data_IF_425547340114
#
_entry.id   IF_425547340114
#
_cell.length_a   1.000
_cell.length_b   1.000
_cell.length_c   1.000
_cell.angle_alpha   90.00
_cell.angle_beta   90.00
_cell.angle_gamma   90.00
#
_symmetry.space_group_name_H-M   'P 1'
#
loop_
_entity.id
_entity.type
_entity.pdbx_description
1 polymer ?
#
# COMPACT_ATOMS: atom_id res chain seq x y z
N UNK A 1 -58.04 36.80 25.72
CA UNK A 1 -57.48 36.25 24.46
C UNK A 1 -56.34 35.14 24.67
N UNK A 2 -56.06 34.27 25.22
CA UNK A 2 -54.95 33.72 25.34
C UNK A 2 -54.91 32.30 24.90
N UNK A 3 -56.11 31.44 24.66
CA UNK A 3 -55.71 30.30 24.04
C UNK A 3 -55.13 29.47 22.70
N UNK A 4 -55.12 30.60 21.83
CA UNK A 4 -54.70 30.23 20.65
C UNK A 4 -52.86 30.21 20.58
N UNK A 5 -52.23 31.18 21.11
CA UNK A 5 -51.13 30.73 20.71
C UNK A 5 -50.31 29.67 21.84
N UNK A 6 -51.05 28.63 22.62
CA UNK A 6 -50.55 27.45 23.63
C UNK A 6 -50.65 26.28 22.06
N UNK A 7 -51.90 26.13 21.57
CA UNK A 7 -52.17 25.06 20.83
C UNK A 7 -51.37 25.10 19.56
N UNK A 8 -50.42 26.40 19.19
CA UNK A 8 -49.93 26.56 17.80
C UNK A 8 -48.57 25.82 18.12
N UNK A 9 -47.92 26.04 19.43
CA UNK A 9 -46.75 25.70 19.85
C UNK A 9 -46.80 24.16 19.93
N UNK A 10 -47.77 23.51 20.61
CA UNK A 10 -47.96 22.58 20.63
C UNK A 10 -47.91 21.33 18.96
N UNK A 11 -48.52 22.65 18.53
CA UNK A 11 -48.77 21.63 16.89
C UNK A 11 -47.49 21.74 16.24
N UNK A 12 -46.24 23.00 16.49
CA UNK A 12 -45.16 23.10 15.91
C UNK A 12 -44.24 21.70 16.35
N UNK A 13 -44.10 21.92 17.69
CA UNK A 13 -43.06 20.97 18.19
C UNK A 13 -43.88 19.28 18.07
N UNK A 14 -45.01 19.09 17.74
CA UNK A 14 -45.58 17.75 17.24
C UNK A 14 -44.60 16.86 16.12
N UNK A 15 -44.76 18.55 14.59
CA UNK A 15 -44.36 18.19 13.70
C UNK A 15 -42.99 18.18 13.59
N UNK A 16 -42.65 18.50 14.51
CA UNK A 16 -40.70 18.59 14.19
C UNK A 16 -40.49 17.25 14.81
N UNK A 17 -41.32 16.32 16.01
CA UNK A 17 -40.75 15.27 16.16
C UNK A 17 -41.06 14.02 15.27
N UNK A 18 -41.57 14.42 14.36
CA UNK A 18 -42.03 13.35 12.89
C UNK A 18 -41.28 13.27 11.79
N UNK A 19 -40.08 14.28 12.10
CA UNK A 19 -39.16 14.00 11.43
C UNK A 19 -37.67 12.87 11.26
N UNK A 20 -38.06 12.07 11.45
CA UNK A 20 -37.05 10.66 11.21
C UNK A 20 -36.03 11.51 10.30
N UNK A 21 -34.95 11.26 10.55
CA UNK A 21 -33.91 11.13 9.40
C UNK A 21 -34.15 9.86 8.49
N UNK A 22 -34.65 10.35 7.01
CA UNK A 22 -34.33 9.31 5.98
C UNK A 22 -33.15 9.36 5.89
N UNK A 23 -33.03 7.48 6.25
CA UNK A 23 -31.43 7.01 6.28
C UNK A 23 -31.74 6.34 4.63
N UNK A 24 -30.63 7.34 3.84
CA UNK A 24 -30.33 7.15 2.85
C UNK A 24 -29.78 5.71 2.36
N UNK A 25 -30.54 4.38 2.49
CA UNK A 25 -30.40 2.93 2.49
C UNK A 25 -29.72 3.18 0.62
N UNK A 26 -28.88 2.59 0.41
CA UNK A 26 -28.35 2.21 -0.60
C UNK A 26 -29.09 1.05 -1.34
N UNK A 27 -29.75 0.94 -2.75
CA UNK A 27 -30.12 -0.09 -2.96
C UNK A 27 -29.23 -1.57 -2.67
N UNK A 28 -30.26 -2.50 -2.40
CA UNK A 28 -29.44 -3.44 -2.54
C UNK A 28 -30.19 -4.35 -3.74
N UNK A 29 -29.44 -4.27 -4.80
CA UNK A 29 -29.52 -4.85 -6.22
C UNK A 29 -29.74 -6.88 -5.69
N UNK A 30 -29.25 -7.63 -4.61
CA UNK A 30 -29.36 -8.67 -4.80
C UNK A 30 -28.26 -9.79 -5.16
N UNK A 31 -27.53 -8.89 -5.62
CA UNK A 31 -26.09 -9.57 -6.69
C UNK A 31 -25.33 -10.10 -5.96
N UNK A 32 -24.57 -10.98 -5.92
CA UNK A 32 -23.38 -11.41 -5.24
C UNK A 32 -23.71 -12.21 -3.87
N UNK A 33 -22.98 -12.54 -2.88
CA UNK A 33 -22.74 -13.19 -1.56
C UNK A 33 -21.49 -12.27 -0.64
N UNK A 34 -21.72 -11.94 0.37
CA UNK A 34 -20.39 -12.21 1.52
C UNK A 34 -19.48 -13.04 1.01
N UNK A 35 -18.34 -13.10 1.12
CA UNK A 35 -17.67 -14.04 0.84
C UNK A 35 -17.31 -14.19 2.17
N UNK A 36 -16.86 -15.33 2.32
CA UNK A 36 -16.10 -16.07 3.75
C UNK A 36 -14.66 -15.38 4.04
N UNK A 37 -14.41 -15.70 5.34
CA UNK A 37 -13.05 -15.47 6.20
C UNK A 37 -12.04 -16.12 5.20
N UNK A 38 -12.37 -17.35 4.75
CA UNK A 38 -10.95 -18.24 3.99
C UNK A 38 -10.87 -17.82 2.76
N UNK A 39 -11.92 -17.69 2.22
CA UNK A 39 -12.04 -16.46 0.61
C UNK A 39 -11.37 -14.88 0.73
N UNK A 40 -11.57 -14.43 2.02
CA UNK A 40 -10.67 -12.97 2.08
C UNK A 40 -9.17 -13.54 2.44
N UNK A 41 -9.23 -14.53 2.67
CA UNK A 41 -7.60 -14.46 3.61
C UNK A 41 -6.81 -15.26 2.22
N UNK A 42 -7.00 -15.65 0.88
CA UNK A 42 -6.82 -16.16 -0.32
C UNK A 42 -6.29 -14.78 -1.17
N UNK A 43 -6.98 -13.71 -0.90
CA UNK A 43 -6.69 -12.56 -1.61
C UNK A 43 -6.18 -11.37 -0.91
N UNK A 44 -6.32 -11.52 0.36
CA UNK A 44 -5.49 -10.47 1.13
C UNK A 44 -4.33 -10.92 1.29
N UNK A 45 -3.47 -10.73 0.34
CA UNK A 45 -1.99 -10.51 0.39
C UNK A 45 -1.44 -9.14 0.40
N UNK A 46 -1.85 -8.14 1.11
CA UNK A 46 -1.53 -6.99 1.68
C UNK A 46 -0.79 -7.43 2.49
N UNK A 47 0.54 -6.69 2.61
CA UNK A 47 1.58 -6.64 3.94
C UNK A 47 1.58 -5.52 4.21
N UNK A 48 0.61 -4.49 5.33
CA UNK A 48 0.36 -3.21 6.13
C UNK A 48 2.60 -3.07 6.18
N UNK A 49 2.67 -1.77 6.29
CA UNK A 49 4.03 -1.37 7.24
C UNK A 49 4.79 -1.83 8.48
N UNK A 50 3.70 -2.11 9.07
CA UNK A 50 4.22 -2.97 10.45
C UNK A 50 4.50 -4.33 9.95
N UNK A 51 4.21 -5.18 8.77
CA UNK A 51 5.21 -6.59 8.55
C UNK A 51 3.93 -7.39 8.99
N UNK A 52 2.69 -7.11 9.40
CA UNK A 52 1.91 -8.49 9.79
C UNK A 52 1.58 -8.79 8.85
N UNK A 53 1.27 -10.17 8.46
CA UNK A 53 0.98 -11.24 7.16
C UNK A 53 2.48 -11.55 6.31
N UNK A 54 3.85 -11.14 6.92
CA UNK A 54 4.93 -11.68 6.47
C UNK A 54 4.83 -13.13 6.58
N UNK A 55 5.50 -14.03 5.08
CA UNK A 55 5.36 -15.69 5.75
C UNK A 55 6.52 -15.27 6.38
N UNK A 56 7.08 -16.89 6.96
CA UNK A 56 8.55 -17.42 7.22
C UNK A 56 9.24 -17.19 5.89
N UNK A 57 10.41 -17.00 5.86
CA UNK A 57 11.66 -16.65 4.87
C UNK A 57 12.53 -15.83 5.47
N UNK A 58 13.85 -15.92 4.53
CA UNK A 58 14.96 -15.02 4.89
C UNK A 58 15.45 -14.76 3.02
N UNK A 59 16.40 -13.40 3.38
CA UNK A 59 16.96 -13.24 2.23
C UNK A 59 18.25 -12.26 2.57
N UNK A 60 19.20 -12.56 1.67
CA UNK A 60 20.34 -11.46 1.75
C UNK A 60 20.66 -10.98 0.35
N UNK A 61 21.24 -9.62 0.32
CA UNK A 61 20.91 -8.98 -1.06
C UNK A 61 22.02 -9.72 -2.25
N UNK A 62 23.05 -10.75 -1.30
CA UNK A 62 24.03 -11.86 -1.86
C UNK A 62 23.39 -12.76 -3.00
N UNK A 63 22.60 -13.32 -1.86
CA UNK A 63 21.19 -14.13 -2.35
C UNK A 63 20.01 -13.84 -3.60
N UNK A 64 19.70 -12.57 -3.40
CA UNK A 64 18.93 -11.40 -3.95
C UNK A 64 19.26 -11.51 -5.84
N UNK A 65 20.86 -11.19 -5.56
CA UNK A 65 21.23 -10.67 -6.85
C UNK A 65 21.11 -12.09 -8.02
N UNK A 66 21.57 -13.21 -7.37
CA UNK A 66 20.60 -14.12 -8.84
C UNK A 66 19.64 -14.23 -8.91
N UNK A 67 18.14 -14.07 -8.16
CA UNK A 67 16.84 -14.08 -8.36
C UNK A 67 16.79 -12.34 -9.39
N UNK A 68 17.36 -11.45 -8.80
CA UNK A 68 17.48 -10.65 -10.24
C UNK A 68 17.50 -10.71 -11.26
N UNK A 69 18.76 -10.83 -11.21
CA UNK A 69 19.47 -11.31 -13.09
C UNK A 69 18.34 -12.25 -13.52
N UNK A 70 18.28 -13.53 -12.48
CA UNK A 70 17.42 -14.77 -13.25
C UNK A 70 15.77 -13.94 -13.66
N UNK A 71 15.44 -13.15 -13.16
CA UNK A 71 13.35 -12.69 -12.90
C UNK A 71 13.26 -11.28 -12.99
N UNK A 72 14.44 -10.28 -13.20
CA UNK A 72 14.15 -9.31 -13.21
C UNK A 72 15.15 -8.24 -14.44
N UNK A 73 16.12 -8.41 -14.64
CA UNK A 73 17.15 -7.74 -15.18
C UNK A 73 16.60 -7.91 -16.73
N UNK A 74 15.67 -8.63 -17.52
CA UNK A 74 15.60 -8.64 -18.89
C UNK A 74 14.72 -7.65 -18.83
N UNK A 75 13.59 -7.22 -17.96
CA UNK A 75 12.89 -5.83 -18.18
C UNK A 75 13.56 -4.44 -17.32
N UNK A 76 14.49 -4.94 -16.62
CA UNK A 76 14.82 -3.64 -15.31
C UNK A 76 16.32 -3.17 -15.86
N UNK A 77 16.69 -3.83 -16.80
CA UNK A 77 18.54 -3.82 -16.85
C UNK A 77 19.06 -4.51 -16.04
N UNK A 78 20.82 -4.45 -16.31
CA UNK A 78 21.26 -5.13 -15.09
C UNK A 78 21.74 -4.57 -13.72
N UNK A 79 21.91 -3.14 -14.25
CA UNK A 79 22.24 -2.03 -13.32
C UNK A 79 20.63 -1.45 -12.45
N UNK A 80 19.60 -2.10 -13.11
CA UNK A 80 18.24 -1.66 -13.11
C UNK A 80 18.85 -0.06 -13.48
N UNK A 81 18.82 0.41 -14.54
CA UNK A 81 18.94 1.22 -15.41
C UNK A 81 17.35 1.31 -15.90
N UNK A 82 17.16 2.43 -16.64
CA UNK A 82 15.96 2.40 -17.21
C UNK A 82 15.81 1.82 -18.62
N UNK A 83 14.71 1.06 -19.13
CA UNK A 83 15.22 0.48 -20.42
C UNK A 83 14.71 1.31 -21.72
N UNK A 84 15.63 1.38 -22.76
CA UNK A 84 16.01 2.19 -23.54
C UNK A 84 14.48 2.32 -24.50
N UNK A 85 14.18 0.30 -24.58
CA UNK A 85 12.82 0.09 -25.42
C UNK A 85 12.02 -0.03 -24.95
N UNK A 86 11.49 0.45 -23.31
CA UNK A 86 10.24 0.19 -23.01
C UNK A 86 10.01 1.16 -21.78
N UNK A 87 9.61 2.15 -22.23
CA UNK A 87 9.70 3.31 -21.56
C UNK A 87 8.21 3.34 -20.13
N UNK A 88 7.48 1.82 -20.11
CA UNK A 88 6.77 1.59 -18.82
C UNK A 88 7.43 0.92 -17.71
N UNK A 89 8.83 0.55 -17.70
CA UNK A 89 9.93 -0.11 -16.61
C UNK A 89 10.42 1.21 -16.72
N UNK A 90 10.24 1.52 -14.95
CA UNK A 90 10.87 2.19 -14.23
C UNK A 90 12.25 1.94 -13.94
N UNK A 91 12.73 2.57 -13.87
CA UNK A 91 14.40 3.02 -12.88
C UNK A 91 14.45 2.18 -11.46
N UNK A 92 15.23 1.46 -10.99
CA UNK A 92 14.87 0.72 -10.01
C UNK A 92 15.96 1.58 -8.90
N UNK A 93 17.01 2.00 -9.51
CA UNK A 93 18.33 2.52 -8.37
C UNK A 93 18.29 3.95 -8.23
N UNK A 94 19.04 4.86 -7.69
CA UNK A 94 19.12 5.70 -7.16
C UNK A 94 18.47 7.14 -7.27
N UNK A 95 18.77 8.03 -7.89
CA UNK A 95 17.21 8.94 -7.48
C UNK A 95 17.23 10.04 -6.28
N UNK A 96 18.31 9.25 -5.33
CA UNK A 96 17.91 9.73 -3.88
C UNK A 96 18.13 11.51 -3.71
N UNK A 97 17.29 12.11 -3.37
CA UNK A 97 17.93 13.79 -3.31
C UNK A 97 17.15 14.40 -4.50
N UNK A 98 16.61 13.87 -5.52
CA UNK A 98 15.62 14.66 -6.96
C UNK A 98 14.66 14.79 -6.30
N UNK A 99 13.49 14.68 -5.41
CA UNK A 99 11.71 14.37 -5.64
C UNK A 99 11.80 16.09 -5.64
N UNK A 100 12.43 16.73 -4.74
CA UNK A 100 12.40 18.01 -4.65
C UNK A 100 12.45 19.25 -6.17
N UNK A 101 13.36 18.39 -6.98
CA UNK A 101 13.86 19.14 -8.42
C UNK A 101 12.42 18.98 -9.23
N UNK A 102 13.05 19.55 -10.17
CA UNK A 102 12.30 19.74 -11.65
C UNK A 102 12.57 18.76 -12.34
N UNK A 103 13.20 17.96 -12.37
CA UNK A 103 13.18 16.41 -12.53
C UNK A 103 13.58 15.26 -11.82
N UNK A 104 12.64 14.90 -10.91
CA UNK A 104 12.12 13.81 -9.54
C UNK A 104 12.53 12.59 -10.54
N UNK A 105 13.36 11.47 -10.37
CA UNK A 105 13.53 9.98 -10.08
C UNK A 105 13.21 9.20 -8.88
N UNK A 106 12.07 8.58 -9.27
CA UNK A 106 11.71 7.99 -8.42
C UNK A 106 11.71 6.47 -8.81
N UNK A 107 12.34 5.85 -7.61
CA UNK A 107 13.13 4.79 -7.66
C UNK A 107 12.84 3.88 -6.12
N UNK A 108 13.17 2.93 -5.84
CA UNK A 108 13.68 2.35 -4.63
C UNK A 108 13.62 3.21 -3.31
N UNK A 109 15.29 3.68 -4.13
CA UNK A 109 15.59 4.45 -2.99
C UNK A 109 15.11 5.79 -2.98
N UNK A 110 14.44 6.46 -3.79
CA UNK A 110 13.92 7.41 -3.48
C UNK A 110 12.58 8.29 -3.17
N UNK A 111 11.82 7.33 -3.22
CA UNK A 111 10.15 7.51 -3.78
C UNK A 111 9.18 6.13 -2.48
N UNK A 112 9.96 5.13 -2.60
CA UNK A 112 9.09 3.93 -1.59
C UNK A 112 9.45 4.05 -0.45
N UNK A 113 8.14 4.60 0.45
CA UNK A 113 8.14 4.58 1.65
C UNK A 113 8.43 3.81 3.14
N UNK A 114 7.79 2.66 2.76
CA UNK A 114 8.45 1.30 3.49
C UNK A 114 8.73 0.13 2.81
N UNK A 115 9.51 -0.48 3.57
CA UNK A 115 10.46 -2.03 2.57
C UNK A 115 9.53 -2.81 2.32
N UNK A 116 8.67 -3.10 3.49
CA UNK A 116 7.35 -3.90 3.64
C UNK A 116 6.38 -3.56 2.39
N UNK A 117 6.14 -2.29 1.88
CA UNK A 117 5.21 -2.28 1.01
C UNK A 117 5.94 -3.06 -0.52
N UNK A 118 7.44 -2.57 -0.50
CA UNK A 118 7.94 -3.11 -1.52
C UNK A 118 8.07 -4.89 -1.79
N UNK A 119 8.55 -5.54 -0.75
CA UNK A 119 8.20 -7.01 -0.01
C UNK A 119 7.11 -7.68 -1.02
N UNK A 120 5.53 -6.84 -0.69
CA UNK A 120 4.11 -6.97 -0.68
C UNK A 120 3.90 -6.84 -2.12
N UNK A 121 4.55 -5.72 -3.10
CA UNK A 121 4.63 -5.23 -4.54
C UNK A 121 4.89 -6.43 -4.87
N UNK A 122 6.55 -6.84 -4.83
CA UNK A 122 7.09 -7.97 -5.87
C UNK A 122 6.38 -9.14 -5.78
N UNK A 123 5.72 -9.56 -4.15
CA UNK A 123 5.35 -10.94 -3.99
C UNK A 123 3.98 -11.65 -5.51
N UNK A 124 3.33 -9.98 -4.98
CA UNK A 124 1.58 -10.02 -6.30
C UNK A 124 2.28 -9.48 -7.43
N UNK A 125 2.96 -9.09 -7.35
CA UNK A 125 2.98 -8.30 -9.42
C UNK A 125 4.40 -8.95 -9.80
N UNK A 126 4.98 -9.09 -9.37
CA UNK A 126 6.47 -9.77 -10.01
C UNK A 126 6.73 -10.94 -9.83
N UNK A 127 7.75 -11.08 -10.85
CA UNK A 127 7.80 -10.61 -12.57
C UNK A 127 6.51 -10.41 -12.38
N UNK A 128 6.36 -9.40 -13.65
CA UNK A 128 5.36 -9.22 -14.75
C UNK A 128 4.60 -9.88 -14.93
N UNK A 129 5.09 -10.94 -16.03
CA UNK A 129 4.84 -12.40 -16.58
C UNK A 129 4.34 -13.33 -15.78
N UNK A 130 4.87 -13.28 -14.67
CA UNK A 130 4.56 -14.75 -13.87
C UNK A 130 4.38 -14.12 -12.34
N UNK A 131 3.39 -13.28 -11.95
CA UNK A 131 3.26 -12.89 -10.78
C UNK A 131 2.67 -14.24 -9.78
N UNK A 132 3.63 -13.66 -8.38
CA UNK A 132 3.68 -14.92 -7.33
C UNK A 132 4.38 -16.54 -7.32
N UNK A 133 5.13 -16.13 -8.71
CA UNK A 133 6.21 -17.45 -8.83
C UNK A 133 7.36 -17.82 -7.77
N UNK A 134 7.34 -16.13 -7.13
CA UNK A 134 9.21 -16.21 -6.40
C UNK A 134 8.25 -16.90 -5.14
N UNK A 135 9.25 -17.62 -4.50
CA UNK A 135 9.07 -18.31 -3.42
C UNK A 135 9.27 -17.19 -2.08
N UNK A 136 8.95 -16.86 -1.06
CA UNK A 136 9.14 -16.08 0.35
C UNK A 136 10.67 -15.70 0.14
N UNK A 137 11.42 -16.82 0.52
CA UNK A 137 13.03 -16.12 0.48
C UNK A 137 13.24 -15.55 -0.78
N UNK A 138 12.86 -16.36 -2.05
CA UNK A 138 13.10 -15.45 -3.24
C UNK A 138 12.74 -13.78 -3.08
N UNK A 139 11.92 -13.67 -2.21
CA UNK A 139 11.06 -12.05 -2.47
C UNK A 139 11.77 -11.40 -1.64
N UNK A 140 12.54 -12.20 0.25
CA UNK A 140 13.17 -11.43 0.85
C UNK A 140 14.37 -11.12 0.20
N UNK A 141 14.98 -11.66 -0.46
CA UNK A 141 16.44 -12.00 -1.04
C UNK A 141 16.63 -10.81 -2.23
N UNK A 142 15.61 -10.83 -3.11
CA UNK A 142 15.24 -10.24 -4.36
C UNK A 142 15.24 -8.75 -3.68
N UNK A 143 14.24 -8.55 -2.50
CA UNK A 143 14.01 -7.02 -2.09
C UNK A 143 15.33 -6.43 -1.22
N UNK A 144 16.16 -7.44 -0.34
CA UNK A 144 17.34 -7.20 0.20
C UNK A 144 18.31 -6.37 -0.87
N UNK A 145 18.50 -7.55 -2.57
CA UNK A 145 19.01 -6.33 -3.29
C UNK A 145 19.17 -5.69 -3.63
N UNK A 146 17.71 -4.93 -4.09
CA UNK A 146 17.25 -3.66 -4.07
C UNK A 146 17.57 -2.50 -3.38
N UNK A 147 17.03 -3.01 -1.79
CA UNK A 147 17.64 -2.29 -1.18
C UNK A 147 19.13 -2.30 -0.93
N UNK A 148 20.36 -2.84 -0.77
CA UNK A 148 21.67 -2.87 -0.56
C UNK A 148 21.76 -2.01 -1.85
N UNK A 149 21.57 -2.13 -3.07
CA UNK A 149 21.76 -1.61 -4.29
C UNK A 149 21.32 0.21 -4.21
N UNK A 150 20.29 0.41 -3.52
CA UNK A 150 19.52 1.55 -3.16
C UNK A 150 21.04 2.37 -1.83
N UNK A 151 21.37 1.49 -1.52
CA UNK A 151 22.29 1.73 -0.40
C UNK A 151 21.53 2.19 1.27
N UNK A 152 20.52 1.44 1.59
CA UNK A 152 19.57 1.51 2.42
C UNK A 152 20.43 0.33 3.52
N UNK A 153 20.72 -0.78 2.72
CA UNK A 153 20.89 -1.90 4.30
C UNK A 153 22.68 -2.51 3.48
N UNK A 154 23.12 -3.01 4.05
CA UNK A 154 24.48 -3.70 4.21
C UNK A 154 24.20 -4.96 2.91
N UNK A 155 25.23 -5.74 2.39
CA UNK A 155 24.94 -6.31 1.58
C UNK A 155 25.04 -7.59 2.26
N UNK A 156 25.18 -8.00 3.37
CA UNK A 156 25.08 -9.46 4.60
C UNK A 156 23.60 -9.37 5.45
N UNK A 157 23.08 -7.89 5.67
CA UNK A 157 22.18 -7.89 6.28
C UNK A 157 20.93 -8.95 5.72
N UNK A 158 20.38 -9.68 6.59
CA UNK A 158 19.27 -10.69 6.70
C UNK A 158 17.75 -10.09 6.97
N UNK A 159 17.16 -9.43 5.70
CA UNK A 159 15.98 -9.64 5.47
C UNK A 159 14.57 -10.91 5.97
N UNK A 160 13.97 -10.43 7.06
CA UNK A 160 12.99 -11.56 7.27
C UNK A 160 12.04 -11.21 7.63
N UNK A 161 10.74 -11.69 8.31
CA UNK A 161 9.63 -10.97 8.61
C UNK A 161 9.50 -10.54 10.27
N UNK A 162 10.72 -10.09 10.79
CA UNK A 162 11.30 -9.75 11.86
C UNK A 162 11.97 -7.86 11.04
N UNK A 163 12.86 -8.22 10.64
CA UNK A 163 14.05 -7.13 10.55
C UNK A 163 13.46 -6.13 9.20
N UNK A 164 12.86 -7.20 8.49
CA UNK A 164 11.83 -6.10 6.95
C UNK A 164 11.39 -4.68 7.57
N UNK A 165 10.63 -4.72 8.63
CA UNK A 165 9.19 -3.66 9.13
C UNK A 165 10.50 -2.96 9.53
N UNK A 166 11.57 -2.87 10.53
CA UNK A 166 12.51 -2.19 10.53
C UNK A 166 13.85 -1.16 9.74
N UNK A 167 13.79 -1.59 8.36
CA UNK A 167 14.38 -1.41 7.49
C UNK A 167 13.73 0.29 7.28
N UNK A 168 14.87 1.48 7.56
CA UNK A 168 14.66 2.74 7.62
C UNK A 168 14.73 3.38 5.57
N UNK A 169 13.22 3.00 5.46
CA UNK A 169 13.73 4.16 4.30
C UNK A 169 13.70 5.31 3.78
N UNK A 170 14.94 6.22 2.78
CA UNK A 170 15.61 7.14 3.14
C UNK A 170 13.50 8.42 2.73
N UNK A 171 12.56 8.16 2.06
CA UNK A 171 11.19 8.21 1.97
C UNK A 171 9.99 8.47 2.78
N UNK A 172 10.52 7.58 4.43
CA UNK A 172 9.76 7.36 4.74
C UNK A 172 8.70 8.65 5.62
N UNK A 173 8.83 9.59 5.51
CA UNK A 173 8.33 10.50 6.09
C UNK A 173 8.03 11.61 4.91
N UNK A 174 8.15 11.82 4.00
CA UNK A 174 8.27 12.26 2.61
C UNK A 174 6.85 12.74 2.31
N UNK A 175 5.84 11.30 2.90
CA UNK A 175 4.44 11.82 2.45
C UNK A 175 3.70 12.56 2.94
N UNK A 176 2.92 14.04 2.55
CA UNK A 176 1.92 14.46 3.12
C UNK A 176 0.61 14.01 2.94
N UNK A 177 -0.67 14.15 3.81
CA UNK A 177 -2.00 14.16 3.59
C UNK A 177 -2.11 14.26 2.39
N UNK A 178 -3.68 14.09 1.81
CA UNK A 178 -3.87 14.39 0.48
C UNK A 178 -4.78 15.55 1.32
N UNK A 179 -4.53 17.03 0.62
CA UNK A 179 -5.45 18.04 1.23
C UNK A 179 -7.57 18.20 0.23
N UNK A 180 -7.30 16.69 -0.23
CA UNK A 180 -8.92 16.57 -0.79
C UNK A 180 -9.87 16.74 -0.32
N UNK A 181 -11.02 17.25 0.00
CA UNK A 181 -11.70 17.09 1.36
C UNK A 181 -12.75 15.79 1.07
N UNK A 182 -12.59 15.33 0.13
CA UNK A 182 -13.40 13.75 0.26
C UNK A 182 -12.01 12.67 0.92
N UNK A 183 -11.11 13.02 1.23
CA UNK A 183 -10.37 11.52 1.53
C UNK A 183 -9.39 12.15 3.00
N UNK A 184 -10.14 12.81 4.01
CA UNK A 184 -9.40 13.38 4.89
C UNK A 184 -9.50 12.72 6.20
N UNK A 185 -9.01 12.93 7.00
CA UNK A 185 -8.86 12.00 8.24
C UNK A 185 -9.86 11.38 8.35
N UNK A 186 -11.58 11.60 8.87
CA UNK A 186 -12.83 10.85 8.51
C UNK A 186 -12.95 9.86 7.47
N UNK A 187 -12.41 9.95 6.44
CA UNK A 187 -12.51 8.75 5.42
C UNK A 187 -11.70 7.79 5.67
N UNK A 188 -10.30 7.58 6.24
CA UNK A 188 -9.69 6.75 7.21
C UNK A 188 -9.80 5.99 8.06
N UNK A 189 -10.73 6.53 9.06
CA UNK A 189 -11.44 6.44 10.34
C UNK A 189 -12.69 5.05 9.65
N UNK A 190 -13.15 5.39 8.81
CA UNK A 190 -14.47 4.53 8.16
C UNK A 190 -14.35 3.13 7.31
N UNK A 191 -12.76 3.45 6.91
CA UNK A 191 -12.22 2.35 6.48
C UNK A 191 -11.35 1.07 7.49
N UNK A 192 -11.29 1.37 8.24
CA UNK A 192 -10.78 0.44 9.63
C UNK A 192 -11.84 -0.12 10.83
N UNK A 193 -13.19 0.30 10.56
CA UNK A 193 -13.76 -0.20 11.60
C UNK A 193 -14.53 -1.22 11.41
N UNK A 194 -14.11 -2.29 12.08
CA UNK A 194 -14.72 -3.56 11.82
C UNK A 194 -16.09 -3.61 12.00
N UNK A 195 -16.95 -3.94 10.95
CA UNK A 195 -18.35 -4.51 10.32
C UNK A 195 -18.78 -5.17 11.51
#
# INVERSE_FOLDING_TARGET
MSRSRFGQFVLVVLTTLLISPASAQLPTYGVGRSPSPDEIKVWDLTIPPDGRGLPPGSGTAKAGEAVYLRRCAACHGKEGEKPKYNPRFTQLFGGRGTLATDKPVLTVGSFWQNATTLWSYIRRSQPFDEPGVLTPDEVYAVTAYLLYRNEIIGENDVLDAKTLPQVKMPNRDGFVPDSRPDVGPTARGRANKPR
#
